data_IF_615510042170
#
_entry.id   IF_615510042170
#
_cell.length_a   1.000
_cell.length_b   1.000
_cell.length_c   1.000
_cell.angle_alpha   90.00
_cell.angle_beta   90.00
_cell.angle_gamma   90.00
#
_symmetry.space_group_name_H-M   'P 1'
#
loop_
_entity.id
_entity.type
_entity.pdbx_description
1 polymer ?
#
# COMPACT_ATOMS: atom_id res chain seq x y z
N UNK A 1 -6.89 11.79 14.27
CA UNK A 1 -5.80 11.31 13.61
C UNK A 1 -5.22 11.93 12.37
N UNK A 2 -4.55 11.70 11.47
CA UNK A 2 -3.28 12.58 10.63
C UNK A 2 -3.93 14.00 10.41
N UNK A 3 -2.87 14.63 11.34
CA UNK A 3 -3.35 16.64 10.50
C UNK A 3 -2.63 16.59 9.29
N UNK A 4 -3.79 16.86 8.77
CA UNK A 4 -3.60 17.42 7.45
C UNK A 4 -2.84 18.60 7.35
N UNK A 5 -1.69 18.37 6.92
CA UNK A 5 -0.75 19.89 6.89
C UNK A 5 -1.50 21.11 6.21
N UNK A 6 -1.37 22.46 6.70
CA UNK A 6 -1.88 23.49 5.91
C UNK A 6 -0.93 23.46 4.61
N UNK A 7 -0.45 23.17 3.96
CA UNK A 7 -0.16 22.73 2.87
C UNK A 7 -0.98 21.64 1.75
N UNK A 8 -1.53 20.87 2.26
CA UNK A 8 -2.45 20.00 1.79
C UNK A 8 -3.74 20.55 1.81
N UNK A 9 -4.43 21.52 2.26
CA UNK A 9 -5.50 22.47 2.39
C UNK A 9 -4.88 23.00 1.21
N UNK A 10 -3.89 24.09 1.50
CA UNK A 10 -3.63 24.85 0.30
C UNK A 10 -3.70 24.25 -1.09
N UNK A 11 -3.21 23.14 -1.59
CA UNK A 11 -3.62 22.26 -2.79
C UNK A 11 -5.15 22.21 -2.99
N UNK A 12 -5.57 22.00 -2.05
CA UNK A 12 -6.91 21.82 -2.30
C UNK A 12 -7.90 22.45 -2.79
N UNK A 13 -7.19 24.11 -2.05
CA UNK A 13 -8.02 25.19 -2.44
C UNK A 13 -7.38 25.65 -3.63
N UNK A 14 -6.93 25.10 -4.37
CA UNK A 14 -6.24 25.51 -5.85
C UNK A 14 -4.98 26.73 -5.96
N UNK A 15 -3.74 26.54 -4.78
CA UNK A 15 -2.71 27.61 -4.10
C UNK A 15 -1.68 27.22 -4.93
N UNK A 16 -1.01 27.65 -5.60
CA UNK A 16 0.54 27.33 -6.01
C UNK A 16 1.19 27.29 -5.07
N UNK A 17 1.99 26.23 -4.64
CA UNK A 17 2.95 25.88 -3.91
C UNK A 17 3.74 25.27 -4.72
N UNK A 18 5.45 25.39 -3.83
CA UNK A 18 6.97 24.97 -4.22
C UNK A 18 6.89 23.48 -4.06
N UNK A 19 8.01 23.29 -5.44
CA UNK A 19 8.08 21.86 -5.11
C UNK A 19 8.22 21.39 -3.87
N UNK A 20 9.48 22.05 -3.04
CA UNK A 20 10.19 21.89 -1.86
C UNK A 20 9.11 21.56 -0.80
N UNK A 21 7.88 22.60 -0.80
CA UNK A 21 6.42 22.19 0.13
C UNK A 21 6.13 20.88 -0.13
N UNK A 22 5.73 20.47 -1.38
CA UNK A 22 5.32 19.39 -1.40
C UNK A 22 6.10 18.19 -1.27
N UNK A 23 7.32 18.14 -1.15
CA UNK A 23 8.45 17.13 -0.73
C UNK A 23 7.99 16.88 0.42
N UNK A 24 8.57 18.01 1.27
CA UNK A 24 8.27 18.16 2.94
C UNK A 24 6.75 17.45 3.38
N UNK A 25 5.52 17.84 2.78
CA UNK A 25 4.47 17.52 2.70
C UNK A 25 4.06 16.01 2.47
N UNK A 26 5.39 15.43 1.66
CA UNK A 26 4.78 14.29 1.00
C UNK A 26 5.88 13.28 2.49
N UNK A 27 7.20 13.61 2.64
CA UNK A 27 7.54 13.23 3.50
C UNK A 27 7.28 13.39 4.92
N UNK A 28 6.28 14.08 5.60
CA UNK A 28 5.69 14.16 6.60
C UNK A 28 4.93 12.97 6.97
N UNK A 29 3.52 12.90 5.33
CA UNK A 29 3.02 11.82 5.08
C UNK A 29 3.32 10.40 5.42
N UNK A 30 4.68 10.17 4.56
CA UNK A 30 5.39 9.00 4.88
C UNK A 30 5.75 8.88 6.17
N UNK A 31 6.34 9.45 7.07
CA UNK A 31 6.18 9.35 8.35
C UNK A 31 5.24 8.87 9.66
N UNK A 32 4.56 9.51 9.48
CA UNK A 32 3.57 9.36 9.74
C UNK A 32 2.50 8.14 9.13
N UNK A 33 2.69 7.67 7.87
CA UNK A 33 2.56 6.52 7.39
C UNK A 33 3.22 5.56 7.90
N UNK A 34 4.63 5.20 8.37
CA UNK A 34 5.29 4.41 8.85
C UNK A 34 5.50 4.27 10.33
N UNK A 35 5.29 5.39 10.62
CA UNK A 35 4.70 4.82 12.46
C UNK A 35 4.03 4.22 12.69
N UNK A 36 2.88 4.72 12.35
CA UNK A 36 1.45 4.19 12.21
C UNK A 36 1.50 2.33 12.23
N UNK A 37 2.03 2.23 10.79
CA UNK A 37 1.80 1.38 9.73
C UNK A 37 2.98 0.23 11.34
N UNK A 38 3.90 0.18 11.45
CA UNK A 38 4.90 -0.47 12.49
C UNK A 38 4.22 -0.34 13.74
N UNK A 39 3.26 0.65 14.57
CA UNK A 39 2.64 0.46 15.33
C UNK A 39 1.71 -0.90 15.51
N UNK A 40 0.80 -0.59 14.38
CA UNK A 40 -0.48 -1.35 14.06
C UNK A 40 -0.05 -3.00 13.81
N UNK A 41 1.35 -3.25 13.04
CA UNK A 41 1.57 -4.65 12.63
C UNK A 41 1.77 -5.26 13.95
N UNK A 42 1.88 -4.62 15.51
CA UNK A 42 2.29 -5.38 16.51
C UNK A 42 1.17 -6.30 16.74
N UNK A 43 -0.48 -5.76 16.54
CA UNK A 43 -1.97 -6.59 16.81
C UNK A 43 -1.76 -7.55 15.70
N UNK A 44 -1.27 -7.63 14.77
CA UNK A 44 -1.79 -8.78 13.68
C UNK A 44 -1.41 -8.27 12.19
N UNK A 45 -1.59 -9.51 11.39
CA UNK A 45 -0.92 -8.82 9.98
C UNK A 45 -1.94 -8.13 9.16
N UNK A 46 -1.06 -6.95 9.07
CA UNK A 46 -2.46 -6.05 7.88
C UNK A 46 -2.35 -6.58 6.78
N UNK A 47 -3.22 -6.74 5.98
CA UNK A 47 -4.04 -6.75 4.86
C UNK A 47 -3.94 -5.59 3.63
N UNK A 48 -4.36 -4.86 4.35
CA UNK A 48 -4.04 -2.80 3.85
C UNK A 48 -4.69 -2.23 4.99
N UNK A 49 -3.59 -0.96 4.53
CA UNK A 49 -3.63 0.34 5.30
C UNK A 49 -4.09 1.79 4.75
N UNK A 50 -5.13 2.26 5.09
CA UNK A 50 -5.26 3.67 3.73
C UNK A 50 -5.37 5.11 4.99
N UNK A 51 -5.48 5.70 4.74
CA UNK A 51 -5.35 7.36 4.72
C UNK A 51 -6.70 7.95 4.44
N UNK A 52 -7.51 8.52 5.13
CA UNK A 52 -8.37 9.53 4.18
C UNK A 52 -7.58 10.95 3.82
N UNK A 53 -7.58 11.29 2.83
CA UNK A 53 -7.21 13.24 2.48
C UNK A 53 -8.25 13.77 2.04
N UNK A 54 -9.67 13.60 2.89
CA UNK A 54 -11.30 14.01 3.08
C UNK A 54 -11.09 15.55 3.75
N UNK A 55 -11.67 16.44 2.98
CA UNK A 55 -12.04 17.51 3.45
C UNK A 55 -12.92 17.36 5.16
N UNK A 56 -14.04 16.94 4.48
CA UNK A 56 -15.29 16.54 5.33
C UNK A 56 -15.03 16.42 6.50
N UNK A 57 -15.35 16.88 7.80
CA UNK A 57 -15.08 16.23 9.12
C UNK A 57 -15.20 15.60 9.79
N UNK A 58 -16.58 14.44 8.76
CA UNK A 58 -16.82 12.98 8.86
C UNK A 58 -15.92 11.97 9.12
N UNK A 59 -14.78 12.29 7.88
CA UNK A 59 -13.75 11.48 7.23
C UNK A 59 -12.23 12.21 7.17
N UNK A 60 -12.28 13.24 7.61
CA UNK A 60 -10.89 13.48 7.38
C UNK A 60 -9.99 13.23 8.25
N UNK A 61 -8.52 12.77 7.95
CA UNK A 61 -7.43 12.17 9.34
C UNK A 61 -7.74 10.83 9.44
N UNK A 62 -9.02 10.32 8.93
CA UNK A 62 -9.07 8.77 9.56
C UNK A 62 -8.66 8.21 8.83
N UNK A 63 -7.95 6.90 9.65
CA UNK A 63 -6.84 5.64 9.20
C UNK A 63 -7.71 4.35 9.29
N UNK A 64 -8.28 3.99 8.00
CA UNK A 64 -8.28 2.20 8.05
C UNK A 64 -7.44 1.32 8.10
N UNK A 65 -7.98 0.63 8.57
CA UNK A 65 -6.76 -0.84 8.53
C UNK A 65 -7.49 -1.54 8.40
N UNK A 66 -7.30 -2.69 7.36
CA UNK A 66 -7.66 -4.14 7.57
C UNK A 66 -7.00 -5.20 8.00
N UNK A 67 -7.00 -5.55 8.80
CA UNK A 67 -6.37 -7.16 9.06
C UNK A 67 -7.03 -8.24 8.61
N UNK A 68 -5.94 -9.02 8.49
CA UNK A 68 -6.33 -10.37 7.67
C UNK A 68 -7.24 -11.60 8.68
N UNK A 69 -7.18 -11.48 9.95
CA UNK A 69 -7.87 -12.21 10.94
C UNK A 69 -8.54 -10.94 11.79
N UNK A 70 -10.49 -11.10 11.54
CA UNK A 70 -10.98 -10.14 12.85
C UNK A 70 -10.48 -10.34 14.38
N UNK A 71 -9.87 -11.47 14.79
CA UNK A 71 -9.14 -11.42 16.21
C UNK A 71 -7.90 -10.38 16.47
N UNK A 72 -7.64 -10.06 15.56
CA UNK A 72 -6.21 -9.27 15.53
C UNK A 72 -7.07 -8.15 15.53
N UNK A 73 -8.11 -7.55 14.50
CA UNK A 73 -8.88 -6.16 14.90
C UNK A 73 -9.42 -6.17 16.54
N UNK A 74 -9.97 -7.32 16.75
CA UNK A 74 -10.38 -6.84 18.74
C UNK A 74 -9.06 -6.63 19.30
N UNK A 75 -7.94 -6.85 19.08
CA UNK A 75 -7.01 -6.97 20.03
C UNK A 75 -6.39 -5.97 19.44
N UNK A 76 -6.63 -5.00 18.65
CA UNK A 76 -6.04 -3.45 18.13
C UNK A 76 -6.60 -2.80 18.87
N UNK A 77 -8.25 -2.96 18.73
CA UNK A 77 -8.89 -2.09 19.09
C UNK A 77 -8.69 -1.91 20.93
N UNK A 78 -8.52 -3.21 21.76
CA UNK A 78 -8.27 -3.43 22.86
C UNK A 78 -6.91 -2.87 23.33
N UNK A 79 -5.86 -2.93 22.61
CA UNK A 79 -4.84 -2.07 22.97
C UNK A 79 -4.34 -0.81 22.24
N UNK A 80 -5.42 -0.19 21.77
CA UNK A 80 -5.37 1.32 21.48
C UNK A 80 -6.36 2.04 22.10
N UNK A 81 -7.81 1.17 22.50
CA UNK A 81 -8.14 1.74 23.50
C UNK A 81 -7.42 2.96 24.45
N UNK A 82 -7.87 3.56 24.40
CA UNK A 82 -7.88 5.15 26.05
C UNK A 82 -5.79 5.70 25.46
N UNK A 83 -5.21 5.31 24.41
CA UNK A 83 -4.06 5.38 24.35
C UNK A 83 -4.19 7.13 23.35
N UNK A 84 -3.08 7.51 23.44
CA UNK A 84 -2.88 8.82 23.36
C UNK A 84 -2.00 8.90 21.43
N UNK A 85 -2.01 9.98 20.74
CA UNK A 85 -1.13 10.07 19.51
C UNK A 85 -1.14 11.78 19.16
N UNK A 86 -0.38 12.03 19.07
CA UNK A 86 -0.02 13.77 18.95
C UNK A 86 -1.03 14.26 20.00
N UNK A 87 -0.63 14.31 21.54
CA UNK A 87 -1.70 14.58 22.38
C UNK A 87 -2.94 14.40 22.52
N UNK A 88 -3.84 13.78 21.42
CA UNK A 88 -5.39 13.18 21.19
C UNK A 88 -5.37 12.02 21.69
N UNK A 89 -6.65 12.13 22.27
CA UNK A 89 -7.03 10.46 22.78
C UNK A 89 -7.25 10.19 21.75
N UNK A 90 -6.67 8.31 21.19
CA UNK A 90 -7.21 7.60 20.08
C UNK A 90 -8.73 6.93 19.96
N UNK A 91 -9.36 7.29 19.47
CA UNK A 91 -10.36 6.67 19.13
C UNK A 91 -10.61 5.63 17.46
N UNK A 92 -10.61 4.49 18.24
CA UNK A 92 -10.58 3.22 17.79
C UNK A 92 -12.17 2.33 17.54
N UNK A 93 -12.54 2.14 16.37
CA UNK A 93 -14.11 1.43 16.03
C UNK A 93 -14.06 0.28 14.95
N UNK A 94 -14.47 0.05 15.05
CA UNK A 94 -15.22 -0.99 13.76
C UNK A 94 -15.93 -0.49 12.50
N UNK A 95 -15.23 -1.05 11.57
CA UNK A 95 -16.36 -0.08 10.50
C UNK A 95 -16.54 -1.73 9.20
N UNK A 96 -17.67 -1.32 9.03
CA UNK A 96 -17.95 -2.31 7.73
C UNK A 96 -17.58 -2.46 6.53
N UNK A 97 -16.79 -1.68 5.96
CA UNK A 97 -16.04 -1.46 5.06
C UNK A 97 -15.21 -2.87 4.72
N UNK A 98 -15.36 -3.66 3.82
CA UNK A 98 -14.31 -4.60 3.87
C UNK A 98 -13.74 -4.62 2.28
N UNK A 99 -14.16 -3.84 1.46
CA UNK A 99 -12.89 -3.52 0.34
C UNK A 99 -13.29 -1.78 0.08
N UNK A 100 -11.53 -1.51 0.62
CA UNK A 100 -11.41 -0.06 0.20
C UNK A 100 -11.38 0.24 -1.33
N UNK A 101 -11.40 -0.31 -1.93
CA UNK A 101 -11.40 -0.09 -3.83
C UNK A 101 -12.89 0.17 -4.23
N UNK A 102 -13.95 -0.23 -2.99
CA UNK A 102 -15.29 0.13 -3.21
C UNK A 102 -15.70 1.18 -2.74
N UNK A 103 -15.11 1.51 -1.60
CA UNK A 103 -15.17 2.81 -0.74
C UNK A 103 -14.74 3.58 -1.11
N UNK A 104 -13.63 3.76 -2.65
CA UNK A 104 -13.01 5.07 -2.64
C UNK A 104 -13.47 6.06 -3.74
N UNK A 105 -13.44 7.18 -3.86
CA UNK A 105 -14.07 7.98 -4.66
C UNK A 105 -13.14 8.05 -5.91
N UNK A 106 -13.83 7.50 -6.99
CA UNK A 106 -13.31 6.91 -8.59
C UNK A 106 -12.80 8.89 -8.76
N UNK A 107 -13.88 9.50 -8.70
CA UNK A 107 -13.27 10.93 -9.54
C UNK A 107 -12.22 11.32 -8.66
N UNK A 108 -12.06 11.08 -7.37
CA UNK A 108 -10.85 11.90 -6.37
C UNK A 108 -9.70 11.50 -7.35
N UNK A 109 -9.87 10.13 -7.65
CA UNK A 109 -8.29 9.59 -8.50
C UNK A 109 -8.05 10.12 -9.66
N UNK A 110 -8.87 10.27 -10.26
CA UNK A 110 -9.52 11.21 -11.68
C UNK A 110 -8.72 12.53 -11.59
N UNK A 111 -8.48 12.82 -10.28
CA UNK A 111 -8.25 14.38 -10.18
C UNK A 111 -9.78 15.34 -10.56
N UNK A 112 -10.79 14.88 -10.57
CA UNK A 112 -11.74 15.27 -10.65
C UNK A 112 -13.39 15.21 -9.83
N UNK A 113 -12.73 14.97 -8.35
CA UNK A 113 -13.84 15.21 -7.43
C UNK A 113 -14.08 16.51 -6.73
N UNK A 114 -15.37 17.27 -7.02
CA UNK A 114 -15.90 18.72 -7.20
C UNK A 114 -16.63 19.00 -5.47
N UNK A 115 -16.76 17.72 -5.27
CA UNK A 115 -17.48 17.44 -3.78
C UNK A 115 -17.23 18.22 -2.96
N UNK A 116 -16.06 18.59 -2.57
CA UNK A 116 -15.24 18.90 -1.54
C UNK A 116 -15.50 18.63 -0.14
N UNK A 117 -15.89 19.12 0.73
CA UNK A 117 -16.21 18.41 2.07
C UNK A 117 -17.61 17.45 2.09
N UNK A 118 -18.12 17.42 1.15
CA UNK A 118 -19.46 16.78 1.05
C UNK A 118 -19.29 15.42 0.22
N UNK A 119 -17.98 14.98 -0.12
CA UNK A 119 -17.45 13.70 -0.52
C UNK A 119 -17.92 12.18 0.47
N UNK A 120 -18.63 11.36 0.09
CA UNK A 120 -18.94 10.74 1.29
C UNK A 120 -18.06 9.06 0.72
N UNK A 121 -17.07 9.55 0.10
CA UNK A 121 -16.16 7.74 -0.99
C UNK A 121 -14.84 8.45 -0.05
N UNK A 122 -14.14 7.13 0.12
CA UNK A 122 -12.54 7.58 0.61
C UNK A 122 -11.84 8.33 -0.21
N UNK A 123 -11.28 9.65 -0.06
CA UNK A 123 -10.15 10.07 -1.14
C UNK A 123 -8.99 9.54 -0.02
N UNK A 124 -8.27 8.48 -1.03
CA UNK A 124 -7.33 7.52 -0.51
C UNK A 124 -6.46 8.50 -0.75
N UNK A 125 -5.40 8.85 0.35
CA UNK A 125 -4.09 9.73 0.28
C UNK A 125 -2.84 8.65 -0.85
N UNK A 126 -2.12 8.91 -1.56
CA UNK A 126 -1.18 8.21 -2.11
C UNK A 126 -0.30 7.96 -1.64
N UNK A 127 0.10 6.56 -1.23
CA UNK A 127 1.25 6.54 -0.77
C UNK A 127 2.55 5.45 -1.66
N UNK A 128 3.87 5.50 -1.55
CA UNK A 128 4.43 5.17 -3.00
C UNK A 128 4.98 4.05 -2.76
N UNK A 129 4.52 2.40 -3.88
CA UNK A 129 4.71 1.62 -3.52
C UNK A 129 5.95 0.82 -2.83
N UNK A 130 6.89 1.63 -3.19
CA UNK A 130 8.59 1.47 -2.13
C UNK A 130 8.39 1.56 -0.73
N UNK A 131 7.44 2.86 -0.29
CA UNK A 131 7.02 2.41 1.05
C UNK A 131 6.36 1.01 1.43
N UNK A 132 5.41 1.09 0.91
CA UNK A 132 4.28 -0.38 0.85
C UNK A 132 5.39 -1.76 1.40
N UNK A 133 6.19 -1.48 0.26
CA UNK A 133 7.00 -2.63 -0.05
C UNK A 133 7.78 -3.50 1.38
N UNK A 134 8.50 -2.09 1.58
CA UNK A 134 9.23 -2.14 2.71
C UNK A 134 8.68 -2.16 3.88
N UNK A 135 7.49 -1.78 4.37
CA UNK A 135 6.40 -2.02 5.85
C UNK A 135 6.36 -3.17 5.59
N UNK A 136 5.67 -3.83 4.61
CA UNK A 136 5.16 -5.19 4.51
C UNK A 136 6.37 -6.17 4.67
N UNK A 137 7.63 -6.25 3.99
CA UNK A 137 8.52 -6.93 4.20
C UNK A 137 9.42 -7.07 5.43
N UNK A 138 9.58 -5.60 6.23
CA UNK A 138 9.98 -5.22 7.81
C UNK A 138 8.41 -6.12 8.62
N UNK A 139 7.35 -5.79 8.28
CA UNK A 139 6.24 -7.14 9.18
C UNK A 139 6.40 -8.43 9.32
N UNK A 140 6.95 -8.77 8.20
CA UNK A 140 6.75 -10.43 7.83
C UNK A 140 8.27 -10.55 7.95
N UNK A 141 9.49 -9.94 8.88
CA UNK A 141 10.66 -9.79 9.34
C UNK A 141 10.41 -9.94 10.78
N UNK A 142 9.63 -9.59 11.17
CA UNK A 142 9.49 -8.94 12.49
C UNK A 142 8.57 -10.23 13.27
N UNK A 143 7.68 -10.47 12.02
CA UNK A 143 6.85 -11.77 12.91
C UNK A 143 6.60 -12.74 11.71
N UNK A 144 7.53 -13.64 11.54
CA UNK A 144 7.72 -14.57 10.63
C UNK A 144 6.02 -15.43 10.66
N UNK A 145 5.73 -15.34 11.92
CA UNK A 145 4.10 -16.07 12.02
C UNK A 145 2.89 -15.72 10.54
N UNK A 146 3.13 -14.45 10.30
CA UNK A 146 2.04 -14.10 9.65
C UNK A 146 1.98 -14.49 8.21
N UNK A 147 3.20 -15.05 8.04
CA UNK A 147 3.63 -15.61 6.46
C UNK A 147 3.13 -17.02 6.73
N UNK A 148 2.99 -17.56 7.55
CA UNK A 148 2.82 -18.79 7.75
C UNK A 148 1.41 -19.55 7.83
N UNK A 149 0.35 -18.22 7.96
CA UNK A 149 -1.24 -18.23 7.98
C UNK A 149 -1.98 -18.11 6.82
N UNK A 150 -0.88 -18.31 5.80
CA UNK A 150 -1.82 -18.06 4.07
C UNK A 150 -1.79 -19.37 4.02
N UNK A 151 -3.46 -20.05 3.77
CA UNK A 151 -3.15 -21.25 3.40
C UNK A 151 -2.97 -21.53 2.19
N UNK A 152 -1.69 -21.89 2.01
CA UNK A 152 -1.12 -22.35 0.26
C UNK A 152 -3.08 -22.98 0.08
N UNK A 153 -3.33 -22.90 -0.56
CA UNK A 153 -4.00 -23.57 -1.84
C UNK A 153 -3.38 -25.13 -1.60
N UNK A 154 -3.88 -25.78 -0.97
CA UNK A 154 -3.45 -27.26 -1.39
C UNK A 154 -3.72 -28.17 -2.57
N UNK A 155 -3.09 -26.94 -3.42
CA UNK A 155 -2.74 -27.75 -4.69
C UNK A 155 -1.04 -27.79 -4.48
N UNK A 156 -0.64 -29.48 -4.36
CA UNK A 156 -1.08 -30.46 -4.68
C UNK A 156 -0.54 -30.28 -6.11
N UNK A 157 0.63 -29.87 -6.77
CA UNK A 157 1.38 -30.84 -7.63
C UNK A 157 2.79 -29.13 -8.03
N UNK A 158 3.80 -30.05 -7.99
CA UNK A 158 4.75 -29.21 -8.95
C UNK A 158 5.96 -27.99 -8.07
N UNK A 159 7.42 -28.67 -7.81
CA UNK A 159 8.15 -27.85 -8.15
C UNK A 159 8.22 -27.06 -9.55
N UNK A 160 8.02 -26.06 -10.00
CA UNK A 160 7.74 -25.17 -11.08
C UNK A 160 9.25 -24.75 -10.57
N UNK A 161 10.35 -25.07 -10.84
CA UNK A 161 11.99 -24.42 -11.07
C UNK A 161 11.23 -23.26 -12.14
N UNK A 162 11.40 -22.25 -11.37
CA UNK A 162 11.80 -20.89 -12.33
C UNK A 162 12.46 -21.13 -13.35
N UNK A 163 12.30 -20.23 -14.40
CA UNK A 163 13.42 -21.06 -15.31
C UNK A 163 14.36 -19.67 -14.95
N UNK A 164 15.82 -20.19 -14.88
CA UNK A 164 16.67 -19.43 -14.62
C UNK A 164 16.67 -18.29 -15.72
N UNK A 165 16.84 -17.16 -15.09
CA UNK A 165 17.01 -16.19 -16.14
C UNK A 165 18.34 -16.19 -16.91
N UNK A 166 18.11 -16.62 -17.90
CA UNK A 166 19.77 -16.25 -19.05
C UNK A 166 20.60 -15.21 -18.40
N UNK A 167 21.54 -15.68 -18.70
CA UNK A 167 22.89 -14.60 -19.18
C UNK A 167 22.61 -13.90 -20.23
N UNK A 168 23.13 -12.59 -20.23
CA UNK A 168 23.22 -12.03 -21.77
C UNK A 168 23.90 -12.67 -22.75
N UNK A 169 25.06 -13.46 -22.00
CA UNK A 169 26.11 -14.19 -22.53
C UNK A 169 25.29 -15.40 -23.36
N UNK A 170 24.43 -16.32 -22.50
CA UNK A 170 23.76 -17.24 -22.76
C UNK A 170 22.70 -17.40 -24.26
N UNK A 171 22.17 -15.77 -23.96
CA UNK A 171 21.39 -15.74 -25.07
C UNK A 171 22.10 -15.16 -26.07
N UNK A 172 23.02 -14.79 -26.45
CA UNK A 172 23.63 -14.07 -27.56
C UNK A 172 24.12 -15.39 -28.14
N UNK A 173 24.95 -16.43 -27.62
CA UNK A 173 25.40 -17.87 -27.86
C UNK A 173 23.97 -18.51 -28.39
N UNK A 174 23.19 -18.85 -27.68
CA UNK A 174 21.25 -19.58 -28.60
C UNK A 174 21.31 -18.63 -29.38
N UNK A 175 21.43 -17.56 -30.21
CA UNK A 175 20.94 -16.84 -30.99
C UNK A 175 22.14 -16.96 -32.45
N UNK A 176 23.96 -16.80 -32.24
CA UNK A 176 24.55 -17.45 -33.28
C UNK A 176 24.16 -19.35 -33.47
N UNK A 177 24.00 -19.72 -32.30
CA UNK A 177 24.01 -21.16 -33.11
C UNK A 177 22.49 -21.36 -33.80
N UNK A 178 21.25 -20.50 -33.61
CA UNK A 178 20.66 -20.70 -34.31
C UNK A 178 20.17 -20.04 -35.71
N UNK A 179 20.90 -19.14 -36.02
CA UNK A 179 21.69 -18.12 -37.24
C UNK A 179 22.56 -19.52 -37.77
N UNK A 180 23.60 -19.71 -37.35
CA UNK A 180 24.00 -21.46 -38.40
C UNK A 180 23.25 -22.81 -38.65
N UNK A 181 22.57 -22.98 -37.69
CA UNK A 181 21.54 -23.54 -37.75
C UNK A 181 20.67 -23.63 -39.09
N UNK A 182 20.15 -22.30 -39.39
CA UNK A 182 19.45 -21.50 -40.07
C UNK A 182 19.87 -21.71 -41.72
N UNK A 183 21.58 -21.12 -41.72
CA UNK A 183 22.35 -21.07 -42.99
C UNK A 183 22.77 -22.59 -42.96
N UNK A 184 22.38 -23.17 -42.21
CA UNK A 184 22.86 -24.42 -42.85
C UNK A 184 21.68 -25.53 -43.54
N UNK A 185 20.78 -24.97 -43.27
CA UNK A 185 19.23 -25.32 -43.57
C UNK A 185 19.09 -24.53 -44.80
N UNK A 186 18.79 -23.87 -45.50
CA UNK A 186 19.20 -22.87 -45.95
C UNK A 186 20.23 -23.06 -47.41
N UNK A 187 21.32 -23.64 -46.86
CA UNK A 187 22.55 -24.19 -48.20
C UNK A 187 22.42 -25.50 -48.25
N UNK A 188 21.41 -26.25 -47.26
CA UNK A 188 20.94 -28.04 -47.72
C UNK A 188 19.79 -28.24 -49.02
N UNK A 189 19.02 -26.72 -49.26
CA UNK A 189 18.30 -26.80 -50.16
C UNK A 189 18.42 -26.29 -51.27
#
# INVERSE_FOLDING_TARGET
MYQNPPVAIAIAEGQMISDELLDKAADHFEEFFEEVFLELMKYGEIEDMVVCDNIGDHIIGNVYVKYRDENSAAHAISMLSGRFYGGKPIQCEYTPVTDFREARCRQFVEGQCRRGGYCNFMHIKHVPRSVRRKLNERMYAEYPEYKRRSPRRSDGSGSHDKPRRQSSQERRNMIEMWNREREAREAAN
#
